data_IF_277215075859
#
_entry.id   IF_277215075859
#
_cell.length_a   1.000
_cell.length_b   1.000
_cell.length_c   1.000
_cell.angle_alpha   90.00
_cell.angle_beta   90.00
_cell.angle_gamma   90.00
#
_symmetry.space_group_name_H-M   'P 1'
#
loop_
_entity.id
_entity.type
_entity.pdbx_description
1 polymer ?
#
# COMPACT_ATOMS: atom_id res chain seq x y z
N UNK A 1 -20.87 -18.29 1.11
CA UNK A 1 -21.48 -19.47 -0.01
C UNK A 1 -21.66 -21.14 0.90
N UNK A 2 -22.23 -21.65 0.99
CA UNK A 2 -22.09 -22.62 2.14
C UNK A 2 -21.49 -23.98 1.49
N UNK A 3 -20.21 -24.44 2.24
CA UNK A 3 -19.73 -26.06 1.88
C UNK A 3 -20.20 -26.63 1.97
N UNK A 4 -21.48 -26.54 2.51
CA UNK A 4 -22.48 -28.07 2.74
C UNK A 4 -23.45 -27.89 1.34
N UNK A 5 -23.59 -27.07 0.76
CA UNK A 5 -24.71 -27.30 -0.59
C UNK A 5 -23.86 -27.81 -1.96
N UNK A 6 -22.30 -27.69 -1.81
CA UNK A 6 -21.40 -28.52 -2.86
C UNK A 6 -21.52 -30.10 -2.55
N UNK A 7 -21.51 -30.36 -1.17
CA UNK A 7 -21.13 -31.88 -0.91
C UNK A 7 -22.47 -32.99 -1.78
N UNK A 8 -23.42 -32.45 -1.74
CA UNK A 8 -24.59 -32.85 -2.18
C UNK A 8 -24.77 -33.17 -4.19
N UNK A 9 -23.73 -32.30 -4.40
CA UNK A 9 -23.50 -32.30 -6.17
C UNK A 9 -22.23 -33.73 -6.05
N UNK A 10 -22.74 -34.91 -6.33
CA UNK A 10 -22.67 -36.58 -5.87
C UNK A 10 -22.37 -36.64 -7.76
N UNK A 11 -20.68 -35.57 -8.10
CA UNK A 11 -20.51 -36.11 -9.02
C UNK A 11 -19.64 -37.27 -9.56
N UNK A 12 -19.90 -38.20 -9.66
CA UNK A 12 -19.33 -39.42 -9.62
C UNK A 12 -18.88 -39.73 -11.03
N UNK A 13 -18.72 -38.72 -11.64
CA UNK A 13 -17.86 -39.16 -12.82
C UNK A 13 -16.83 -38.71 -13.26
N UNK A 14 -15.29 -39.25 -13.70
CA UNK A 14 -14.11 -38.11 -13.64
C UNK A 14 -13.83 -37.29 -15.04
N UNK A 15 -15.26 -37.51 -15.50
CA UNK A 15 -15.23 -36.43 -16.86
C UNK A 15 -16.05 -35.03 -16.28
N UNK A 16 -16.62 -35.60 -15.65
CA UNK A 16 -17.76 -34.66 -14.74
C UNK A 16 -17.09 -33.79 -14.25
N UNK A 17 -16.03 -34.41 -13.35
CA UNK A 17 -14.60 -33.41 -12.55
C UNK A 17 -14.02 -32.65 -13.20
N UNK A 18 -13.55 -33.35 -14.63
CA UNK A 18 -12.76 -32.72 -15.38
C UNK A 18 -13.34 -31.37 -15.78
N UNK A 19 -14.53 -31.48 -16.42
CA UNK A 19 -15.23 -29.62 -17.03
C UNK A 19 -15.74 -29.12 -16.11
N UNK A 20 -15.75 -29.08 -14.92
CA UNK A 20 -15.85 -28.21 -13.33
C UNK A 20 -14.28 -27.84 -13.23
N UNK A 21 -13.28 -28.40 -13.16
CA UNK A 21 -11.96 -28.12 -13.05
C UNK A 21 -12.03 -27.13 -14.38
N UNK A 22 -12.12 -27.29 -15.41
CA UNK A 22 -11.65 -26.48 -16.73
C UNK A 22 -12.27 -24.93 -16.90
N UNK A 23 -13.77 -24.95 -15.90
CA UNK A 23 -14.46 -24.22 -15.71
C UNK A 23 -14.03 -23.44 -15.17
N UNK A 24 -13.98 -23.53 -13.93
CA UNK A 24 -12.72 -22.82 -12.57
C UNK A 24 -11.72 -22.15 -13.73
N UNK A 25 -11.09 -22.79 -14.07
CA UNK A 25 -9.71 -22.29 -14.68
C UNK A 25 -10.15 -21.30 -15.97
N UNK A 26 -10.80 -21.62 -16.71
CA UNK A 26 -11.28 -20.56 -17.69
C UNK A 26 -11.38 -19.08 -16.82
N UNK A 27 -12.68 -19.27 -15.56
CA UNK A 27 -12.93 -17.97 -15.15
C UNK A 27 -11.67 -17.62 -14.54
N UNK A 28 -11.03 -18.19 -13.50
CA UNK A 28 -9.74 -17.66 -12.86
C UNK A 28 -8.96 -17.23 -13.73
N UNK A 29 -8.68 -17.67 -14.76
CA UNK A 29 -7.59 -17.23 -16.22
C UNK A 29 -8.38 -15.59 -16.60
N UNK A 30 -9.55 -15.61 -16.57
CA UNK A 30 -9.95 -14.12 -17.11
C UNK A 30 -10.15 -13.43 -16.23
N UNK A 31 -10.60 -13.92 -14.85
CA UNK A 31 -10.58 -12.78 -13.67
C UNK A 31 -9.06 -12.24 -13.61
N UNK A 32 -7.88 -13.11 -13.69
CA UNK A 32 -6.33 -12.44 -13.09
C UNK A 32 -6.49 -12.08 -14.88
N UNK A 33 -6.50 -11.83 -16.14
CA UNK A 33 -6.57 -11.04 -16.89
C UNK A 33 -7.08 -9.82 -16.73
N UNK A 34 -8.29 -9.56 -16.31
CA UNK A 34 -9.12 -8.41 -16.13
C UNK A 34 -8.42 -7.83 -14.87
N UNK A 35 -7.26 -8.11 -14.03
CA UNK A 35 -6.38 -7.47 -12.67
C UNK A 35 -5.06 -7.23 -13.79
N UNK A 36 -4.81 -8.09 -14.43
CA UNK A 36 -3.66 -7.53 -15.32
C UNK A 36 -3.64 -6.82 -16.17
N UNK A 37 -4.51 -6.74 -17.26
CA UNK A 37 -5.06 -5.95 -17.93
C UNK A 37 -4.34 -3.90 -18.28
N UNK A 38 -4.43 -3.46 -16.75
CA UNK A 38 -4.22 -2.07 -16.49
C UNK A 38 -3.29 -2.39 -17.08
N UNK A 39 -2.28 -3.11 -16.12
CA UNK A 39 -0.84 -3.05 -16.26
C UNK A 39 -0.02 -3.45 -17.72
N UNK A 40 -0.57 -4.61 -18.03
CA UNK A 40 -0.47 -4.57 -19.57
C UNK A 40 -0.54 -3.76 -20.39
N UNK A 41 -1.33 -2.92 -20.37
CA UNK A 41 -2.17 -1.69 -21.41
C UNK A 41 -0.94 -0.53 -20.81
N UNK A 42 -0.61 -0.15 -19.22
CA UNK A 42 0.26 0.60 -19.36
C UNK A 42 1.71 0.17 -19.47
N UNK A 43 2.15 -1.10 -19.60
CA UNK A 43 3.69 -1.25 -20.66
C UNK A 43 3.67 -1.14 -21.91
N UNK A 44 2.82 -2.27 -22.68
CA UNK A 44 2.87 -1.92 -23.97
C UNK A 44 2.32 0.08 -24.23
N UNK A 45 1.43 0.85 -23.85
CA UNK A 45 1.02 2.13 -24.07
C UNK A 45 2.75 3.24 -23.73
N UNK A 46 3.42 2.87 -22.83
CA UNK A 46 4.75 3.56 -22.26
C UNK A 46 6.05 3.17 -23.15
N UNK A 47 5.87 2.43 -24.22
CA UNK A 47 6.90 1.91 -25.35
C UNK A 47 6.07 2.41 -26.84
N UNK A 48 4.98 3.06 -26.74
CA UNK A 48 4.38 3.58 -28.09
C UNK A 48 5.10 5.17 -28.41
N UNK A 49 5.23 5.42 -29.72
CA UNK A 49 5.46 6.73 -30.14
C UNK A 49 4.37 7.52 -30.10
N UNK A 50 4.43 9.23 -30.52
CA UNK A 50 3.52 10.13 -30.23
C UNK A 50 2.23 9.53 -31.54
N UNK A 51 3.05 9.03 -32.72
CA UNK A 51 2.23 8.60 -33.44
C UNK A 51 1.33 7.16 -33.52
N UNK A 52 1.80 6.38 -32.84
CA UNK A 52 1.42 5.34 -32.29
C UNK A 52 -0.08 5.32 -31.32
N UNK A 53 0.31 6.57 -30.21
CA UNK A 53 -0.90 6.58 -29.84
C UNK A 53 -1.97 7.51 -30.36
N UNK A 54 -1.97 8.20 -31.41
CA UNK A 54 -3.03 8.96 -32.45
C UNK A 54 -3.67 7.85 -33.13
N UNK A 55 -2.76 6.65 -33.70
CA UNK A 55 -3.51 5.52 -34.24
C UNK A 55 -4.57 4.72 -33.24
N UNK A 56 -5.72 4.63 -33.01
CA UNK A 56 -6.70 3.56 -33.02
C UNK A 56 -6.74 2.39 -32.98
N UNK A 57 -5.93 2.16 -34.07
CA UNK A 57 -5.50 0.92 -34.46
C UNK A 57 -4.33 -0.38 -33.44
N UNK A 58 -3.57 0.71 -32.99
CA UNK A 58 -1.81 0.27 -31.98
C UNK A 58 -2.71 0.10 -30.61
N UNK A 59 -3.10 -1.02 -30.47
CA UNK A 59 -3.68 -1.33 -29.31
C UNK A 59 -2.52 -2.04 -28.20
N UNK A 60 -2.40 -3.28 -29.19
CA UNK A 60 -1.52 -4.46 -28.04
C UNK A 60 -0.04 -4.37 -28.23
N UNK A 61 0.74 -3.85 -29.67
CA UNK A 61 2.14 -3.45 -29.44
C UNK A 61 2.25 -2.68 -29.94
N UNK A 62 3.53 -1.40 -29.58
CA UNK A 62 3.45 -0.39 -30.51
C UNK A 62 4.19 -0.62 -31.88
N UNK A 63 3.99 0.13 -32.73
CA UNK A 63 4.57 0.21 -34.10
C UNK A 63 5.84 0.62 -34.15
N UNK A 64 5.87 1.57 -33.16
CA UNK A 64 7.45 2.03 -32.93
C UNK A 64 8.17 1.73 -31.76
N UNK A 65 8.98 1.10 -31.65
CA UNK A 65 9.22 1.08 -29.72
C UNK A 65 10.30 1.95 -29.53
N UNK A 66 9.56 2.65 -28.51
CA UNK A 66 10.47 4.31 -28.18
C UNK A 66 10.65 4.32 -26.29
N UNK A 67 11.43 3.74 -26.09
CA UNK A 67 12.11 3.91 -24.89
C UNK A 67 12.42 4.74 -24.15
N UNK A 68 12.71 6.04 -24.79
CA UNK A 68 13.24 7.44 -24.46
C UNK A 68 11.85 8.32 -23.95
N UNK A 69 10.52 7.51 -24.03
CA UNK A 69 9.74 7.80 -22.58
C UNK A 69 9.86 7.77 -21.31
N UNK A 70 10.69 6.71 -21.10
CA UNK A 70 11.02 6.17 -19.82
C UNK A 70 12.12 7.28 -19.32
N UNK A 71 13.05 7.26 -19.91
CA UNK A 71 14.00 8.96 -19.78
C UNK A 71 13.40 10.00 -19.70
N UNK A 72 12.42 10.30 -20.55
CA UNK A 72 11.83 12.05 -20.07
C UNK A 72 10.93 11.35 -18.56
N UNK A 73 10.54 10.23 -18.19
CA UNK A 73 9.58 10.10 -17.52
C UNK A 73 10.42 9.86 -15.72
N UNK A 74 11.30 9.39 -16.13
CA UNK A 74 12.62 9.68 -14.76
C UNK A 74 12.90 11.10 -14.58
N UNK A 75 13.91 11.72 -15.64
CA UNK A 75 13.86 13.08 -15.74
C UNK A 75 12.15 14.31 -15.08
N UNK A 76 11.28 14.17 -15.60
CA UNK A 76 10.17 14.55 -15.25
C UNK A 76 9.99 14.42 -13.70
N UNK A 77 10.14 13.20 -13.25
CA UNK A 77 9.68 12.78 -12.00
C UNK A 77 10.64 12.99 -11.15
N UNK A 78 12.17 13.75 -11.60
CA UNK A 78 12.97 13.92 -10.77
C UNK A 78 13.41 12.19 -9.71
N UNK A 79 13.24 11.34 -10.33
CA UNK A 79 13.11 10.12 -9.90
C UNK A 79 14.32 9.67 -8.61
N UNK A 80 15.46 10.03 -8.63
CA UNK A 80 16.78 9.72 -7.84
C UNK A 80 15.54 9.84 -6.45
N UNK A 81 15.36 11.89 -6.77
CA UNK A 81 14.96 12.62 -5.00
C UNK A 81 13.97 11.68 -4.56
N UNK A 82 12.91 11.60 -5.43
CA UNK A 82 11.49 11.42 -5.17
C UNK A 82 11.39 10.20 -4.53
N UNK A 83 12.29 8.66 -5.31
CA UNK A 83 12.12 7.91 -4.91
C UNK A 83 13.10 7.68 -3.60
N UNK A 84 13.91 8.01 -3.22
CA UNK A 84 14.61 8.17 -2.24
C UNK A 84 13.90 9.05 -0.78
N UNK A 85 13.34 9.93 -1.25
CA UNK A 85 12.37 10.52 -0.12
C UNK A 85 11.34 9.60 -0.01
N UNK A 86 10.40 8.94 -0.64
CA UNK A 86 9.20 8.00 -0.39
C UNK A 86 9.94 6.59 0.14
N UNK A 87 11.26 6.31 -0.35
CA UNK A 87 11.95 5.02 0.32
C UNK A 87 11.61 5.32 1.86
N UNK A 88 12.54 6.61 2.35
CA UNK A 88 12.62 6.87 3.74
C UNK A 88 10.81 7.27 4.24
N UNK A 89 10.50 8.02 3.83
CA UNK A 89 9.04 8.16 4.42
C UNK A 89 8.22 7.03 4.79
N UNK A 90 8.53 6.23 3.84
CA UNK A 90 7.36 4.96 3.46
C UNK A 90 8.04 4.00 4.87
N UNK A 91 9.32 4.32 4.61
CA UNK A 91 10.17 2.77 5.48
C UNK A 91 9.97 3.51 6.89
N UNK A 92 10.64 4.78 7.52
CA UNK A 92 10.53 4.64 8.64
C UNK A 92 9.17 5.03 9.02
N UNK A 93 8.05 5.49 8.40
CA UNK A 93 6.66 5.43 8.97
C UNK A 93 5.60 4.55 9.21
N UNK A 94 6.48 3.24 8.40
CA UNK A 94 5.99 1.85 8.68
C UNK A 94 6.87 1.04 9.71
N UNK A 95 7.57 1.42 10.46
CA UNK A 95 8.73 1.48 11.41
C UNK A 95 8.12 1.85 12.69
N UNK A 96 7.73 2.87 12.23
CA UNK A 96 6.56 3.94 13.56
C UNK A 96 5.35 3.53 13.84
N UNK A 97 4.69 2.63 12.95
CA UNK A 97 3.41 1.98 13.52
C UNK A 97 3.53 0.51 13.48
N UNK A 98 4.53 0.25 13.61
CA UNK A 98 5.15 -1.51 13.50
C UNK A 98 5.10 -1.10 15.21
N UNK A 99 6.25 -0.16 15.45
CA UNK A 99 6.92 -0.52 17.00
C UNK A 99 5.33 0.16 17.86
N UNK A 100 4.98 1.01 17.24
CA UNK A 100 3.85 2.15 18.08
C UNK A 100 2.68 1.10 18.29
N UNK A 101 2.23 0.56 17.31
CA UNK A 101 1.10 0.15 17.58
C UNK A 101 0.47 -0.94 17.75
N UNK A 102 2.03 -2.19 17.57
CA UNK A 102 1.68 -3.39 18.57
C UNK A 102 2.22 -3.04 19.80
N UNK A 103 3.26 -2.42 20.09
CA UNK A 103 3.08 -1.91 21.82
C UNK A 103 1.96 -1.36 22.52
N UNK A 104 0.95 -0.22 22.14
CA UNK A 104 -0.05 -0.03 22.56
C UNK A 104 -1.18 -1.10 22.41
N UNK A 105 -1.05 -1.87 21.37
CA UNK A 105 -2.17 -2.74 21.11
C UNK A 105 -1.96 -3.93 22.49
N UNK A 106 -1.04 -4.50 22.67
CA UNK A 106 -0.74 -5.07 23.75
C UNK A 106 -1.12 -4.77 24.98
N UNK A 107 -0.71 -2.97 25.40
CA UNK A 107 -0.99 -2.57 26.55
C UNK A 107 -2.86 -2.80 26.28
N UNK A 108 -3.85 -2.54 25.30
CA UNK A 108 -5.14 -2.98 25.38
C UNK A 108 -5.55 -4.68 25.51
N UNK A 109 -4.51 -5.40 24.92
CA UNK A 109 -4.60 -6.63 25.17
C UNK A 109 -4.61 -7.30 26.41
N UNK A 110 -3.88 -6.90 26.97
CA UNK A 110 -2.76 -7.75 28.35
C UNK A 110 -3.68 -7.27 29.46
N UNK A 111 -3.64 -5.60 29.62
CA UNK A 111 -3.84 -5.13 30.88
C UNK A 111 -4.95 -4.62 30.90
N UNK A 112 -5.70 -4.45 32.47
CA UNK A 112 -6.88 -3.81 32.94
C UNK A 112 -6.24 -2.30 33.64
N UNK A 113 -6.88 -1.23 32.88
CA UNK A 113 -6.79 -0.28 33.82
C UNK A 113 -7.81 0.77 33.18
N UNK A 114 -8.12 1.70 33.76
CA UNK A 114 -9.58 2.80 33.51
C UNK A 114 -9.55 3.28 32.21
N UNK A 115 -10.72 3.56 31.78
CA UNK A 115 -11.15 3.73 31.09
C UNK A 115 -10.59 3.37 29.54
N UNK A 116 -10.14 1.83 29.89
CA UNK A 116 -9.65 0.77 28.71
C UNK A 116 -11.05 1.11 27.42
N UNK A 117 -11.99 0.84 27.76
CA UNK A 117 -13.44 0.40 27.05
C UNK A 117 -13.30 1.93 26.19
N UNK A 118 -13.26 3.02 26.96
CA UNK A 118 -13.41 4.22 25.79
C UNK A 118 -12.14 4.55 25.35
N UNK A 119 -11.52 4.27 25.76
CA UNK A 119 -10.13 4.74 24.91
C UNK A 119 -9.72 3.71 23.94
N UNK A 120 -10.34 2.53 23.89
CA UNK A 120 -10.25 1.71 22.57
C UNK A 120 -11.45 1.89 21.62
N UNK A 121 -12.13 2.31 22.30
CA UNK A 121 -13.64 2.91 21.43
C UNK A 121 -13.11 4.25 20.67
N UNK A 122 -12.55 5.51 21.25
CA UNK A 122 -11.44 6.36 20.49
C UNK A 122 -10.70 5.49 19.37
N UNK A 123 -10.05 4.73 19.88
CA UNK A 123 -9.76 3.76 18.31
C UNK A 123 -10.11 3.18 17.51
N UNK A 124 -11.10 3.14 17.57
CA UNK A 124 -12.48 2.32 16.52
C UNK A 124 -12.44 3.60 15.79
N UNK A 125 -13.10 4.92 16.56
CA UNK A 125 -13.66 6.15 16.14
C UNK A 125 -12.64 6.47 14.61
N UNK A 126 -11.29 6.31 15.12
CA UNK A 126 -10.39 6.75 14.26
C UNK A 126 -9.79 6.02 12.77
N UNK A 127 -10.66 4.91 13.06
CA UNK A 127 -10.72 4.15 12.05
C UNK A 127 -12.01 4.15 11.18
N UNK A 128 -13.09 4.53 11.39
CA UNK A 128 -14.05 4.92 10.73
C UNK A 128 -14.34 6.18 9.96
N UNK A 129 -13.84 7.37 11.07
CA UNK A 129 -13.67 9.20 10.38
C UNK A 129 -12.87 8.93 9.02
N UNK A 130 -13.23 9.38 8.23
CA UNK A 130 -12.35 9.74 6.84
C UNK A 130 -11.60 10.61 6.82
N UNK A 131 -10.45 10.46 6.25
CA UNK A 131 -9.30 11.51 6.82
C UNK A 131 -9.63 12.85 6.38
N UNK A 132 -10.22 12.74 5.08
CA UNK A 132 -11.06 14.34 4.41
C UNK A 132 -11.84 14.91 5.25
N UNK A 133 -12.70 14.61 6.57
CA UNK A 133 -13.30 15.59 7.67
C UNK A 133 -12.26 16.05 8.33
N UNK A 134 -11.04 15.57 8.31
CA UNK A 134 -10.14 15.96 9.67
C UNK A 134 -8.98 16.74 8.92
N UNK A 135 -8.72 16.62 7.78
CA UNK A 135 -7.72 17.40 7.11
C UNK A 135 -7.36 18.54 7.55
N UNK A 136 -8.44 19.30 7.34
CA UNK A 136 -8.65 20.74 7.66
C UNK A 136 -7.81 21.20 9.01
N UNK A 137 -8.41 20.40 10.17
CA UNK A 137 -8.23 20.90 11.60
C UNK A 137 -6.74 19.55 11.74
N UNK A 138 -6.28 19.18 11.28
CA UNK A 138 -4.94 18.29 11.12
C UNK A 138 -3.74 19.51 10.32
N UNK A 139 -4.23 20.01 9.24
CA UNK A 139 -3.26 21.04 8.35
C UNK A 139 -2.74 21.86 9.62
N UNK A 140 -3.95 22.94 10.05
CA UNK A 140 -3.96 23.93 11.24
C UNK A 140 -2.43 23.56 12.28
N UNK A 141 -3.54 22.14 12.74
CA UNK A 141 -2.58 21.67 13.68
C UNK A 141 -1.13 22.17 13.37
N UNK A 142 -0.57 20.80 12.11
CA UNK A 142 0.55 21.25 11.92
C UNK A 142 1.12 22.10 11.45
N UNK A 143 0.71 23.33 10.78
CA UNK A 143 1.13 24.84 10.87
C UNK A 143 1.74 24.91 12.09
N UNK A 144 0.58 24.91 13.29
CA UNK A 144 1.11 25.94 14.34
C UNK A 144 2.32 24.76 15.06
N UNK A 145 2.27 23.64 14.29
CA UNK A 145 3.63 23.02 15.03
C UNK A 145 4.79 23.69 14.31
N UNK A 146 4.56 23.99 13.14
CA UNK A 146 6.06 24.51 12.19
C UNK A 146 6.39 23.18 11.17
N UNK A 147 5.44 21.89 10.90
CA UNK A 147 5.77 20.99 10.73
C UNK A 147 5.29 21.11 9.05
N UNK A 148 4.66 22.08 8.57
CA UNK A 148 4.30 21.83 7.56
C UNK A 148 5.83 22.62 6.85
N UNK A 149 5.84 21.84 5.30
CA UNK A 149 7.59 21.84 4.52
C UNK A 149 8.11 21.07 4.68
N UNK A 150 7.60 19.92 5.66
CA UNK A 150 8.87 18.95 6.35
C UNK A 150 8.19 17.23 6.03
N UNK A 151 8.64 16.24 6.52
CA UNK A 151 8.56 14.71 6.71
C UNK A 151 7.51 14.35 7.93
N UNK A 152 7.78 15.81 9.03
CA UNK A 152 7.72 15.62 10.45
C UNK A 152 6.01 15.03 10.18
N UNK A 153 5.00 15.83 9.32
CA UNK A 153 3.47 15.58 9.64
C UNK A 153 3.29 14.17 9.43
N UNK A 154 3.85 13.75 8.81
CA UNK A 154 3.90 11.85 8.27
C UNK A 154 4.28 10.92 8.81
N UNK A 155 5.79 11.22 9.53
CA UNK A 155 6.50 10.37 10.32
C UNK A 155 6.10 10.08 12.13
N UNK A 156 6.32 11.43 11.91
CA UNK A 156 6.26 11.30 13.54
C UNK A 156 4.35 11.06 14.15
N UNK A 157 3.42 11.15 13.98
CA UNK A 157 2.06 10.69 14.13
C UNK A 157 2.46 8.79 14.08
N UNK A 158 3.18 8.65 13.27
CA UNK A 158 3.18 6.90 13.53
C UNK A 158 3.49 6.25 14.73
N UNK A 159 4.71 7.26 15.66
CA UNK A 159 5.21 6.56 16.29
C UNK A 159 4.58 6.81 17.48
N UNK A 160 2.84 7.86 17.51
CA UNK A 160 2.09 7.79 18.66
C UNK A 160 1.01 7.23 18.21
N UNK A 161 1.02 5.87 17.43
CA UNK A 161 0.00 4.87 16.92
C UNK A 161 -1.23 5.86 16.43
N UNK A 162 -0.61 7.19 15.76
CA UNK A 162 -1.80 7.80 14.93
C UNK A 162 -1.37 7.87 13.43
N UNK A 163 -1.27 8.85 12.48
CA UNK A 163 -0.94 8.77 11.88
C UNK A 163 -2.01 7.90 10.18
N UNK A 164 -1.62 7.71 9.01
CA UNK A 164 -1.73 6.94 8.01
C UNK A 164 -2.38 5.71 8.34
N UNK A 165 -4.04 5.37 8.86
CA UNK A 165 -4.51 4.71 9.25
C UNK A 165 -4.09 3.38 10.74
N UNK A 166 -2.87 4.51 11.32
CA UNK A 166 -2.98 3.95 12.88
C UNK A 166 -3.69 3.02 13.47
N UNK A 167 -4.70 4.07 13.49
CA UNK A 167 -6.09 3.00 14.71
C UNK A 167 -6.16 1.28 14.41
N UNK A 168 -6.00 1.35 12.86
CA UNK A 168 -6.42 0.11 12.09
C UNK A 168 -5.27 -0.75 12.79
N UNK A 169 -3.88 -0.39 12.66
CA UNK A 169 -3.20 -1.45 13.10
C UNK A 169 -3.01 -1.51 14.45
N UNK A 170 -3.03 -0.70 15.50
CA UNK A 170 -3.90 -0.98 16.64
C UNK A 170 -4.80 -1.83 17.00
N UNK A 171 -5.71 -1.78 16.23
CA UNK A 171 -7.02 -2.68 16.15
C UNK A 171 -6.26 -4.25 15.60
N UNK A 172 -5.76 -3.86 14.61
CA UNK A 172 -5.22 -5.08 14.26
C UNK A 172 -4.24 -5.70 15.10
N UNK A 173 -3.25 -5.74 15.74
CA UNK A 173 -2.42 -6.41 16.83
C UNK A 173 -3.40 -6.59 17.86
N UNK A 174 -4.09 -5.59 18.17
CA UNK A 174 -4.77 -6.16 19.47
C UNK A 174 -5.90 -7.45 18.76
N UNK A 175 -6.36 -7.88 18.43
CA UNK A 175 -7.52 -9.03 18.02
C UNK A 175 -6.35 -10.14 18.13
N UNK A 176 -5.08 -9.77 16.90
CA UNK A 176 -4.10 -10.99 17.30
C UNK A 176 -3.39 -11.62 18.89
N UNK A 177 -2.96 -10.34 19.59
CA UNK A 177 -2.30 -10.39 20.66
C UNK A 177 -3.46 -11.31 21.64
N UNK A 178 -4.92 -11.00 21.44
CA UNK A 178 -5.78 -11.34 22.17
C UNK A 178 -6.31 -13.07 22.21
N UNK A 179 -6.11 -13.87 20.66
CA UNK A 179 -5.86 -14.84 20.87
C UNK A 179 -4.98 -15.70 21.29
N UNK A 180 -3.47 -15.26 21.64
CA UNK A 180 -2.17 -15.77 22.03
C UNK A 180 -3.01 -16.36 23.66
N UNK A 181 -2.51 -17.26 23.34
CA UNK A 181 -2.56 -18.28 25.27
C UNK A 181 -1.79 -17.37 25.97
N UNK A 182 -2.68 -16.71 27.49
CA UNK A 182 -1.97 -16.19 28.11
C UNK A 182 -1.15 -16.95 29.25
N UNK A 183 -1.20 -18.74 28.88
CA UNK A 183 -0.05 -19.12 29.42
C UNK A 183 1.20 -18.93 28.94
N UNK A 184 1.44 -18.59 27.69
CA UNK A 184 2.81 -17.74 27.41
C UNK A 184 3.39 -16.81 28.20
N UNK A 185 2.16 -15.94 28.99
CA UNK A 185 3.10 -15.06 29.79
C UNK A 185 3.20 -15.02 31.28
N UNK A 186 1.99 -16.38 31.55
CA UNK A 186 2.47 -16.93 32.96
C UNK A 186 3.43 -17.88 33.31
N UNK A 187 4.29 -18.42 32.39
CA UNK A 187 5.26 -19.21 31.83
C UNK A 187 6.26 -18.21 31.89
N UNK A 188 6.67 -17.29 32.00
CA UNK A 188 7.65 -15.90 31.04
C UNK A 188 7.86 -15.70 32.64
N UNK A 189 6.47 -14.92 33.17
CA UNK A 189 6.70 -14.59 34.58
C UNK A 189 7.19 -15.04 35.59
N UNK A 190 6.78 -16.58 35.54
CA UNK A 190 7.15 -17.79 36.53
C UNK A 190 9.04 -17.97 36.30
N UNK A 191 9.52 -17.61 35.33
CA UNK A 191 11.12 -17.68 34.81
C UNK A 191 11.65 -16.29 35.25
N UNK A 192 10.53 -15.42 35.83
CA UNK A 192 11.32 -13.96 36.13
C UNK A 192 11.26 -13.32 35.31
N UNK A 193 10.67 -13.26 33.96
CA UNK A 193 10.73 -12.25 33.01
C UNK A 193 9.51 -11.14 33.37
N UNK A 194 10.20 -9.80 33.01
CA UNK A 194 9.60 -8.74 33.54
C UNK A 194 8.35 -7.94 32.28
N UNK A 195 7.64 -8.10 32.15
CA UNK A 195 6.15 -7.72 31.36
C UNK A 195 7.07 -7.23 29.93
N UNK A 196 7.86 -6.02 30.36
CA UNK A 196 8.17 -5.81 28.93
C UNK A 196 9.44 -6.33 27.76
N UNK A 197 10.38 -7.22 28.97
CA UNK A 197 10.69 -8.47 28.26
C UNK A 197 9.90 -9.36 27.53
N UNK A 198 8.70 -9.72 28.24
CA UNK A 198 8.03 -10.71 27.92
C UNK A 198 7.35 -10.38 26.58
N UNK A 199 6.62 -9.27 26.28
CA UNK A 199 6.34 -8.32 25.32
C UNK A 199 7.26 -8.44 23.89
N UNK A 200 9.02 -8.19 23.93
CA UNK A 200 9.63 -7.90 23.40
C UNK A 200 10.42 -8.97 22.69
N UNK A 201 10.54 -10.30 23.83
CA UNK A 201 11.21 -11.60 23.23
C UNK A 201 10.21 -12.98 23.15
N UNK A 202 9.05 -12.92 23.56
CA UNK A 202 7.85 -13.62 23.19
C UNK A 202 6.28 -13.69 22.87
N UNK A 203 6.12 -12.36 23.32
CA UNK A 203 5.14 -11.89 22.39
C UNK A 203 5.00 -11.15 20.74
N UNK A 204 6.09 -10.34 20.78
CA UNK A 204 6.29 -10.12 19.41
C UNK A 204 6.65 -10.74 18.65
N UNK A 205 7.88 -11.47 18.39
CA UNK A 205 8.27 -12.44 17.79
C UNK A 205 7.19 -13.51 17.54
N UNK A 206 6.31 -13.73 18.24
CA UNK A 206 5.22 -15.41 18.28
C UNK A 206 4.18 -14.47 17.21
N UNK A 207 3.96 -13.50 16.54
CA UNK A 207 3.60 -12.37 16.14
C UNK A 207 3.75 -12.09 14.66
N UNK A 208 4.80 -13.07 13.98
CA UNK A 208 5.12 -12.93 13.02
C UNK A 208 3.95 -12.74 12.24
N UNK A 209 2.55 -13.14 12.08
CA UNK A 209 1.65 -13.48 10.61
C UNK A 209 1.32 -11.93 10.65
N UNK A 210 0.88 -11.28 12.13
CA UNK A 210 0.19 -10.04 11.99
C UNK A 210 1.63 -8.89 11.98
N UNK A 211 2.69 -8.71 11.93
CA UNK A 211 3.53 -8.37 12.05
C UNK A 211 4.03 -7.94 10.36
N UNK A 212 3.22 -9.05 9.73
CA UNK A 212 3.50 -9.04 8.27
C UNK A 212 2.52 -8.49 7.99
N UNK A 213 1.10 -8.87 8.06
CA UNK A 213 0.18 -8.28 7.42
C UNK A 213 0.37 -6.64 7.88
N UNK A 214 0.43 -6.30 9.01
CA UNK A 214 0.59 -4.70 9.28
C UNK A 214 1.72 -4.02 8.49
N UNK A 215 2.95 -4.76 8.23
CA UNK A 215 4.25 -4.31 7.93
C UNK A 215 3.95 -4.33 6.42
N UNK A 216 3.37 -5.01 5.66
CA UNK A 216 2.91 -4.93 4.37
C UNK A 216 1.60 -3.87 4.03
N UNK A 217 0.93 -3.93 4.34
CA UNK A 217 -0.71 -3.01 4.69
C UNK A 217 0.09 -1.32 4.93
N UNK A 218 1.00 -0.99 5.64
CA UNK A 218 1.59 -0.06 6.29
C UNK A 218 2.45 0.75 5.49
N UNK A 219 3.63 -0.37 4.68
CA UNK A 219 4.27 -0.05 3.36
C UNK A 219 3.54 0.32 2.09
N UNK A 220 2.54 -0.18 1.69
CA UNK A 220 1.42 -0.01 0.75
C UNK A 220 0.93 1.10 0.67
N UNK A 221 0.49 1.39 2.00
CA UNK A 221 -0.48 2.99 1.88
C UNK A 221 0.50 4.60 2.37
N UNK A 222 1.71 3.67 2.83
CA UNK A 222 2.71 5.19 3.10
C UNK A 222 3.09 5.23 1.39
N UNK A 223 3.62 4.10 0.91
CA UNK A 223 3.91 4.21 -0.47
C UNK A 223 3.14 4.92 -1.50
N UNK A 224 1.42 4.80 -1.21
CA UNK A 224 0.62 5.01 -2.48
C UNK A 224 0.11 6.21 -2.12
N UNK A 225 0.66 6.65 -0.79
CA UNK A 225 -0.35 8.33 -0.48
C UNK A 225 0.28 9.27 -1.06
N UNK A 226 -0.54 9.65 -2.13
CA UNK A 226 -0.22 11.03 -2.82
C UNK A 226 -1.06 12.50 -1.95
N UNK A 227 -1.97 12.11 -0.72
CA UNK A 227 -2.99 13.19 -0.62
C UNK A 227 -2.59 13.54 0.78
N UNK A 228 -1.62 13.17 2.16
CA UNK A 228 -1.29 13.83 2.53
C UNK A 228 -0.22 14.34 2.52
N UNK A 229 0.34 14.15 1.46
CA UNK A 229 2.02 14.84 1.11
C UNK A 229 2.08 15.97 -0.07
N UNK A 230 0.98 15.86 -0.40
CA UNK A 230 0.01 17.04 -1.31
C UNK A 230 -0.21 18.33 -0.51
N UNK A 231 -0.02 17.92 0.55
CA UNK A 231 -1.08 19.08 1.53
C UNK A 231 0.14 20.00 2.59
N UNK A 232 1.00 18.72 3.38
CA UNK A 232 2.21 19.12 4.13
C UNK A 232 3.25 18.85 3.35
N UNK A 233 3.83 19.33 2.36
CA UNK A 233 5.13 18.75 1.56
C UNK A 233 4.95 20.01 0.57
N UNK A 234 5.44 21.20 0.83
CA UNK A 234 5.90 22.42 -0.54
C UNK A 234 7.26 22.40 -1.25
N UNK A 235 8.01 22.20 -0.54
CA UNK A 235 9.56 21.92 -1.22
C UNK A 235 9.57 20.83 -2.31
N UNK A 236 9.74 21.24 -3.51
CA UNK A 236 9.86 20.25 -4.61
C UNK A 236 11.04 19.17 -4.52
N UNK A 237 11.78 19.44 -3.54
CA UNK A 237 12.95 18.37 -3.31
C UNK A 237 12.66 17.45 -2.37
N UNK A 238 11.78 17.60 -1.69
CA UNK A 238 10.92 16.99 -0.75
C UNK A 238 9.66 16.15 -1.59
N UNK A 239 9.53 16.39 -2.78
CA UNK A 239 8.31 15.38 -2.87
C UNK A 239 8.78 13.89 -2.96
N UNK A 240 7.16 13.08 -3.05
CA UNK A 240 7.33 12.16 -2.94
C UNK A 240 7.07 11.53 -3.80
N UNK A 241 7.63 10.43 -4.76
CA UNK A 241 7.70 9.58 -5.82
C UNK A 241 5.88 9.59 -6.32
N UNK A 242 4.98 9.02 -5.53
CA UNK A 242 3.33 9.22 -5.85
C UNK A 242 2.69 10.38 -5.89
N UNK A 243 3.20 11.59 -4.91
CA UNK A 243 3.16 12.59 -5.27
C UNK A 243 3.68 13.61 -6.51
N UNK A 244 4.66 13.47 -6.71
CA UNK A 244 4.61 13.94 -8.46
C UNK A 244 4.15 13.45 -8.99
N UNK A 245 3.53 12.65 -9.42
CA UNK A 245 2.86 11.73 -10.55
C UNK A 245 1.63 12.55 -11.22
N UNK A 246 0.43 12.81 -10.55
CA UNK A 246 -0.34 14.06 -10.67
C UNK A 246 0.04 15.24 -11.32
N UNK A 247 1.64 15.78 -11.21
CA UNK A 247 1.69 16.89 -12.12
C UNK A 247 2.34 16.77 -13.05
N UNK A 248 2.42 15.30 -13.45
CA UNK A 248 2.57 15.10 -15.01
C UNK A 248 1.41 14.96 -15.69
N UNK A 249 0.48 14.83 -15.15
CA UNK A 249 -0.94 14.52 -15.66
C UNK A 249 -1.42 16.23 -16.20
N UNK A 250 -1.19 16.89 -14.89
CA UNK A 250 -1.60 18.21 -15.19
C UNK A 250 -0.80 19.17 -16.63
N UNK A 251 0.65 18.68 -16.83
CA UNK A 251 1.69 18.94 -17.52
C UNK A 251 0.99 18.74 -18.75
N UNK A 252 0.43 17.06 -18.91
CA UNK A 252 0.00 16.47 -20.18
C UNK A 252 -1.40 17.47 -20.25
N UNK A 253 -2.25 17.51 -19.22
CA UNK A 253 -3.23 18.54 -19.65
C UNK A 253 -3.32 19.63 -20.12
N UNK A 254 -1.92 20.49 -19.98
CA UNK A 254 -1.60 22.05 -20.42
C UNK A 254 -1.21 22.01 -21.57
N UNK A 255 -0.40 20.97 -22.24
CA UNK A 255 -0.12 20.97 -23.22
C UNK A 255 -1.05 20.51 -24.18
N UNK A 256 -1.95 20.16 -23.75
CA UNK A 256 -3.34 19.02 -24.81
C UNK A 256 -4.19 20.44 -25.43
N UNK A 257 -4.66 21.23 -24.50
CA UNK A 257 -4.77 22.59 -24.90
C UNK A 257 -4.27 23.69 -26.23
N UNK A 258 -3.14 23.55 -25.99
CA UNK A 258 -2.30 24.44 -26.67
C UNK A 258 -2.06 24.79 -28.05
N UNK A 259 -1.85 25.68 -28.81
CA UNK A 259 -1.81 25.45 -30.36
C UNK A 259 -1.03 25.86 -30.75
N UNK A 260 -0.11 26.17 -30.36
CA UNK A 260 1.35 26.59 -30.97
C UNK A 260 2.21 25.68 -31.70
N UNK A 261 3.02 25.64 -32.30
CA UNK A 261 3.94 25.52 -33.43
C UNK A 261 5.07 24.48 -32.26
N UNK A 262 5.47 25.52 -31.40
CA UNK A 262 6.58 25.17 -30.49
C UNK A 262 6.23 23.90 -29.13
N UNK A 263 4.75 23.98 -29.17
CA UNK A 263 3.73 23.34 -28.03
C UNK A 263 3.67 21.61 -29.01
N UNK A 264 3.63 21.67 -30.22
CA UNK A 264 3.07 20.78 -30.33
C UNK A 264 4.36 19.43 -30.40
N UNK A 265 5.36 20.26 -31.09
CA UNK A 265 6.56 19.55 -30.24
C UNK A 265 7.03 18.97 -29.11
N UNK A 266 6.45 19.80 -28.44
CA UNK A 266 6.54 19.52 -26.79
C UNK A 266 5.48 18.07 -26.18
N UNK A 267 4.33 18.40 -27.64
CA UNK A 267 3.67 17.06 -27.27
C UNK A 267 4.66 15.32 -27.65
N UNK A 268 5.03 15.55 -28.80
CA UNK A 268 5.78 14.38 -29.23
C UNK A 268 6.82 14.15 -28.38
N UNK A 269 7.05 14.92 -27.26
CA UNK A 269 8.29 14.84 -26.42
C UNK A 269 7.67 14.52 -25.09
N UNK A 270 6.56 15.06 -24.66
CA UNK A 270 6.24 14.64 -23.18
C UNK A 270 4.36 14.72 -23.98
N UNK A 271 4.11 12.88 -23.99
CA UNK A 271 2.65 12.53 -23.96
C UNK A 271 2.14 11.42 -23.01
N UNK A 272 0.74 11.02 -23.61
CA UNK A 272 0.43 9.78 -22.71
C UNK A 272 1.48 8.95 -22.31
N UNK A 273 2.40 8.56 -23.32
CA UNK A 273 3.23 6.99 -22.91
C UNK A 273 3.87 7.26 -22.05
N UNK A 274 4.57 8.78 -21.73
CA UNK A 274 5.31 9.37 -20.65
C UNK A 274 5.10 8.97 -19.30
N UNK A 275 3.63 9.54 -19.32
CA UNK A 275 2.84 9.06 -18.31
C UNK A 275 2.54 8.16 -17.56
N UNK A 276 1.84 7.49 -18.89
CA UNK A 276 2.13 5.60 -18.66
C UNK A 276 3.43 5.02 -18.36
N UNK A 277 4.95 5.69 -18.82
CA UNK A 277 6.52 5.03 -18.24
C UNK A 277 6.20 5.72 -16.57
N UNK A 278 5.76 7.03 -15.86
CA UNK A 278 6.11 7.25 -14.86
C UNK A 278 5.18 6.57 -14.04
N UNK A 279 4.08 5.95 -14.26
CA UNK A 279 3.52 5.30 -13.56
C UNK A 279 3.69 3.86 -13.31
N UNK A 280 4.68 3.59 -14.47
CA UNK A 280 5.27 2.01 -14.31
C UNK A 280 6.59 2.19 -13.25
N UNK A 281 6.95 3.32 -13.35
CA UNK A 281 8.31 3.72 -12.35
C UNK A 281 7.50 3.79 -10.82
N UNK A 282 6.40 4.02 -10.43
CA UNK A 282 5.76 4.47 -9.70
C UNK A 282 5.81 3.25 -8.85
N UNK A 283 5.13 2.09 -9.72
CA UNK A 283 4.38 0.98 -9.35
C UNK A 283 5.56 -0.22 -8.87
N UNK A 284 6.49 -0.27 -9.52
CA UNK A 284 7.67 -0.90 -9.41
C UNK A 284 7.97 -1.28 -8.51
N UNK A 285 8.54 -0.30 -7.47
CA UNK A 285 8.85 -0.71 -5.89
C UNK A 285 8.00 -1.31 -5.34
N UNK A 286 6.56 -1.66 -5.50
CA UNK A 286 5.58 -2.24 -4.78
C UNK A 286 5.58 -2.92 -5.24
N UNK A 287 5.75 -3.41 -6.39
CA UNK A 287 5.74 -4.76 -7.22
C UNK A 287 7.41 -5.81 -6.95
N UNK A 288 8.21 -5.06 -6.94
CA UNK A 288 9.28 -6.12 -6.21
C UNK A 288 9.52 -6.26 -4.43
N UNK A 289 8.97 -5.75 -4.07
CA UNK A 289 8.23 -5.64 -2.76
C UNK A 289 7.22 -6.96 -2.75
N UNK A 290 5.98 -6.93 -2.95
CA UNK A 290 5.05 -7.90 -3.50
C UNK A 290 5.92 -9.21 -3.88
N UNK A 291 6.75 -9.41 -4.59
CA UNK A 291 7.44 -10.48 -5.12
C UNK A 291 8.18 -11.06 -4.22
N UNK A 292 9.22 -10.27 -3.21
CA UNK A 292 10.07 -10.46 -2.07
C UNK A 292 8.90 -11.10 -0.72
N UNK A 293 8.18 -10.66 -0.44
CA UNK A 293 7.16 -10.71 0.78
C UNK A 293 5.99 -11.82 0.46
N UNK A 294 5.39 -12.24 -0.76
CA UNK A 294 4.46 -12.97 -1.53
C UNK A 294 4.20 -14.64 -0.60
N UNK A 295 5.51 -15.14 -0.66
CA UNK A 295 5.43 -16.28 -0.23
C UNK A 295 5.35 -16.05 1.14
N UNK A 296 5.93 -15.45 1.76
CA UNK A 296 5.61 -15.53 3.43
C UNK A 296 4.05 -15.18 3.62
N UNK A 297 3.74 -14.08 3.03
CA UNK A 297 2.24 -14.31 3.09
C UNK A 297 1.15 -15.29 3.21
N UNK A 298 1.19 -16.21 2.30
CA UNK A 298 0.92 -17.32 1.71
C UNK A 298 1.06 -18.13 3.25
N UNK A 299 2.35 -18.34 3.33
CA UNK A 299 2.45 -19.13 4.90
C UNK A 299 2.03 -18.92 5.98
N UNK A 300 1.72 -17.54 6.51
CA UNK A 300 1.51 -16.80 7.21
C UNK A 300 -0.60 -17.13 7.52
N UNK A 301 -0.96 -17.45 6.17
CA UNK A 301 -2.36 -17.96 6.26
C UNK A 301 -2.37 -19.22 6.23
N UNK A 302 -1.44 -20.48 5.85
CA UNK A 302 -1.43 -21.25 6.29
C UNK A 302 -1.38 -22.29 7.72
N UNK A 303 -0.13 -21.16 8.54
CA UNK A 303 0.20 -21.50 9.81
C UNK A 303 -0.93 -20.99 10.77
N UNK A 304 -2.18 -20.11 10.39
CA UNK A 304 -3.05 -19.64 11.28
C UNK A 304 -4.46 -21.13 11.09
N UNK A 305 -3.83 -21.83 10.61
CA UNK A 305 -5.28 -23.06 10.78
C UNK A 305 -6.39 -23.02 10.04
N UNK A 306 -6.27 -22.13 9.20
CA UNK A 306 -7.55 -21.80 7.98
C UNK A 306 -7.61 -22.45 7.04
N UNK A 307 -6.87 -23.82 7.00
CA UNK A 307 -7.04 -24.39 5.80
C UNK A 307 -7.60 -25.98 6.58
N UNK A 308 -8.84 -26.01 7.25
CA UNK A 308 -9.77 -27.14 7.31
C UNK A 308 -9.57 -28.54 6.33
#
# INVERSE_FOLDING_TARGET
>A
MNIKFLSKLNVKGKAASGIYTVIIYVLLINLAFIFLYPFIFMLVTSFKSYNDLMDVTVKWYPKEFTPSNWVTAIKALNFKTTFFNSLFVTTVSTLGHIVSCSFIAYGFARYKFPLKKVLFAAVLLTIIVPIQTVIVPQYILYSNLGWIGSYNALIIPTFLGSGLKGGLFIFLFRQFFIQLSPSLEEAAAIDGSNPYMTYLRIILPSSAPVLLVCFVLSFVWHWNDFFEPSLYITDAKQFLLPQALPQMYELLQALEISISENELKMKEIFNEAVVMAGTGIAVAPLMVMYLAVQNKFVESIDKTGLVE
#
